data_IF_219373769220
#
_entry.id   IF_219373769220
#
_cell.length_a   1.000
_cell.length_b   1.000
_cell.length_c   1.000
_cell.angle_alpha   90.00
_cell.angle_beta   90.00
_cell.angle_gamma   90.00
#
_symmetry.space_group_name_H-M   'P 1'
#
loop_
_entity.id
_entity.type
_entity.pdbx_description
1 polymer ?
#
# COMPACT_ATOMS: atom_id res chain seq x y z
N UNK A 1 -19.60 -44.42 17.18
CA UNK A 1 -20.41 -43.66 18.25
C UNK A 1 -19.67 -43.52 19.61
N UNK A 2 -18.81 -42.85 19.46
CA UNK A 2 -17.57 -42.83 20.62
C UNK A 2 -18.20 -41.10 21.46
N UNK A 3 -18.48 -40.85 22.83
CA UNK A 3 -18.90 -39.66 22.87
C UNK A 3 -17.39 -39.00 23.15
N UNK A 4 -17.41 -37.83 22.94
CA UNK A 4 -16.14 -36.80 23.42
C UNK A 4 -15.66 -36.42 24.79
N UNK A 5 -15.08 -36.95 25.81
CA UNK A 5 -14.66 -36.78 27.06
C UNK A 5 -15.22 -34.76 27.03
N UNK A 6 -15.93 -35.00 28.15
CA UNK A 6 -16.32 -33.59 28.44
C UNK A 6 -15.35 -33.02 29.67
N UNK A 7 -13.98 -32.29 28.43
CA UNK A 7 -13.22 -31.21 29.55
C UNK A 7 -13.22 -30.28 29.59
N UNK A 8 -14.23 -29.85 28.96
CA UNK A 8 -14.73 -28.09 29.01
C UNK A 8 -14.27 -27.13 30.24
N UNK A 9 -14.71 -27.70 31.68
CA UNK A 9 -14.29 -26.94 32.48
C UNK A 9 -12.79 -26.25 33.71
N UNK A 10 -11.98 -27.70 32.64
CA UNK A 10 -10.35 -27.41 33.24
C UNK A 10 -10.07 -26.57 31.80
N UNK A 11 -10.72 -25.77 30.80
CA UNK A 11 -9.53 -25.37 29.83
C UNK A 11 -10.40 -24.14 30.10
N UNK A 12 -11.40 -23.96 30.07
CA UNK A 12 -12.19 -22.62 30.89
C UNK A 12 -11.29 -21.64 32.26
N UNK A 13 -10.92 -22.75 33.23
CA UNK A 13 -10.40 -22.42 34.27
C UNK A 13 -8.99 -21.94 34.19
N UNK A 14 -7.97 -22.25 33.33
CA UNK A 14 -7.13 -22.04 32.27
C UNK A 14 -7.16 -20.88 31.77
N UNK A 15 -8.09 -20.54 31.24
CA UNK A 15 -8.00 -18.94 30.39
C UNK A 15 -8.48 -17.87 31.50
N UNK A 16 -8.88 -18.38 32.41
CA UNK A 16 -9.37 -17.51 33.77
C UNK A 16 -8.17 -17.17 34.15
N UNK A 17 -7.31 -17.99 34.42
CA UNK A 17 -5.99 -18.10 35.29
C UNK A 17 -5.16 -17.46 34.40
N UNK A 18 -5.06 -17.25 32.87
CA UNK A 18 -4.46 -16.63 31.98
C UNK A 18 -4.62 -14.85 31.97
N UNK A 19 -5.72 -14.89 31.99
CA UNK A 19 -6.16 -13.60 32.66
C UNK A 19 -6.02 -13.29 33.96
N UNK A 20 -6.06 -13.65 34.95
CA UNK A 20 -5.51 -13.81 36.49
C UNK A 20 -3.98 -13.67 36.74
N UNK A 21 -3.53 -14.12 35.24
CA UNK A 21 -1.85 -13.91 35.95
C UNK A 21 -0.81 -13.13 35.54
N UNK A 22 -1.72 -11.85 35.21
CA UNK A 22 -1.16 -10.42 35.34
C UNK A 22 -1.94 -9.52 36.39
N UNK A 23 -1.09 -9.63 37.45
CA UNK A 23 -1.07 -9.43 38.88
C UNK A 23 -1.13 -7.53 38.88
N UNK A 24 -2.56 -7.52 38.86
CA UNK A 24 -3.41 -6.24 38.84
C UNK A 24 -4.39 -5.98 40.11
N UNK A 25 -4.10 -6.97 41.37
CA UNK A 25 -4.67 -6.56 42.34
C UNK A 25 -5.24 -7.77 43.08
N UNK A 26 -5.77 -7.96 44.05
CA UNK A 26 -6.27 -9.21 44.38
C UNK A 26 -7.44 -9.28 44.21
N UNK A 27 -7.88 -10.86 43.85
CA UNK A 27 -9.47 -11.22 43.98
C UNK A 27 -9.69 -12.31 45.06
N UNK A 28 -10.76 -12.04 45.72
CA UNK A 28 -10.87 -13.17 47.21
C UNK A 28 -11.91 -14.42 46.29
N UNK A 29 -10.74 -15.24 46.13
CA UNK A 29 -11.11 -16.51 45.87
C UNK A 29 -12.44 -17.17 46.07
N UNK A 30 -12.76 -17.98 45.07
CA UNK A 30 -13.49 -19.31 45.18
C UNK A 30 -14.75 -19.62 44.76
N UNK A 31 -15.22 -19.55 43.39
CA UNK A 31 -16.41 -20.17 42.77
C UNK A 31 -16.05 -21.09 41.63
N UNK A 32 -16.69 -21.92 40.56
CA UNK A 32 -16.35 -22.15 39.41
C UNK A 32 -16.35 -21.03 38.30
N UNK A 33 -15.83 -21.13 37.21
CA UNK A 33 -15.38 -20.12 36.21
C UNK A 33 -16.70 -19.68 35.29
N UNK A 34 -17.24 -19.38 36.21
CA UNK A 34 -18.66 -18.28 35.27
C UNK A 34 -18.58 -16.94 34.39
N UNK A 35 -19.51 -16.89 33.54
CA UNK A 35 -19.09 -16.05 32.57
C UNK A 35 -19.42 -14.55 33.09
N UNK A 36 -19.41 -14.45 34.49
CA UNK A 36 -19.16 -12.95 35.20
C UNK A 36 -17.72 -12.84 35.68
N UNK A 37 -16.90 -14.21 35.94
CA UNK A 37 -15.40 -14.06 36.05
C UNK A 37 -14.60 -13.81 34.81
N UNK A 38 -15.41 -14.32 33.97
CA UNK A 38 -14.53 -14.10 32.50
C UNK A 38 -14.87 -12.21 31.50
N UNK A 39 -15.85 -11.94 31.81
CA UNK A 39 -15.66 -10.60 31.55
C UNK A 39 -15.20 -9.65 32.72
N UNK A 40 -14.76 -9.94 33.65
CA UNK A 40 -14.20 -9.38 35.06
C UNK A 40 -12.64 -9.73 34.33
N UNK A 41 -12.33 -10.54 33.79
CA UNK A 41 -10.78 -10.60 33.44
C UNK A 41 -10.48 -9.85 32.21
N UNK A 42 -11.83 -10.14 31.25
CA UNK A 42 -11.06 -9.28 30.11
C UNK A 42 -11.40 -7.80 30.50
N UNK A 43 -12.49 -7.38 31.02
CA UNK A 43 -12.76 -5.49 31.19
C UNK A 43 -11.18 -4.97 31.72
N UNK A 44 -10.55 -6.00 33.13
CA UNK A 44 -9.49 -5.14 33.15
C UNK A 44 -8.55 -5.46 33.05
N UNK A 45 -8.03 -6.87 31.65
CA UNK A 45 -7.10 -6.74 30.83
C UNK A 45 -7.20 -5.47 29.77
N UNK A 46 -8.74 -5.37 28.65
CA UNK A 46 -8.92 -3.90 27.95
C UNK A 46 -8.26 -2.65 29.07
N UNK A 47 -9.09 -2.31 30.08
CA UNK A 47 -8.90 -0.95 30.87
C UNK A 47 -7.42 -1.19 31.19
N UNK A 48 -6.67 -1.93 31.08
CA UNK A 48 -5.03 -1.96 31.31
C UNK A 48 -4.38 -1.65 30.60
N UNK A 49 -4.91 -2.26 28.99
CA UNK A 49 -4.33 -1.58 27.39
C UNK A 49 -4.84 -0.59 27.49
N UNK A 50 -6.10 0.41 28.12
CA UNK A 50 -6.62 1.58 27.49
C UNK A 50 -7.22 2.19 28.60
N UNK A 51 -6.53 3.04 29.80
CA UNK A 51 -7.50 3.44 30.82
C UNK A 51 -8.80 4.50 30.12
N UNK A 52 -9.18 4.73 29.27
CA UNK A 52 -10.29 5.52 28.70
C UNK A 52 -11.22 4.96 28.40
N UNK A 53 -10.84 3.61 28.24
CA UNK A 53 -12.43 3.45 27.75
C UNK A 53 -13.44 2.72 29.20
N UNK A 54 -14.91 3.32 28.60
CA UNK A 54 -15.70 3.42 30.18
C UNK A 54 -16.60 1.81 29.77
N UNK A 55 -15.83 0.83 30.59
CA UNK A 55 -16.35 -0.12 31.16
C UNK A 55 -16.92 -0.23 32.09
N UNK A 56 -17.67 -1.21 32.53
CA UNK A 56 -18.26 -1.35 33.36
C UNK A 56 -17.63 -1.68 34.74
N UNK A 57 -17.31 -1.31 36.03
CA UNK A 57 -16.58 -1.77 37.30
C UNK A 57 -16.67 -3.17 37.16
N UNK A 58 -15.55 -3.90 37.65
CA UNK A 58 -15.66 -5.59 37.67
C UNK A 58 -16.32 -5.59 39.15
N UNK A 59 -16.40 -4.77 40.49
CA UNK A 59 -17.45 -4.69 41.45
C UNK A 59 -18.70 -4.40 41.01
N UNK A 60 -19.23 -4.29 40.41
CA UNK A 60 -20.66 -3.81 39.87
C UNK A 60 -21.37 -4.81 39.00
N UNK A 61 -20.73 -6.22 38.86
CA UNK A 61 -21.36 -6.82 37.58
C UNK A 61 -22.26 -7.94 38.71
N UNK A 62 -23.67 -7.83 38.44
CA UNK A 62 -24.79 -8.42 39.60
C UNK A 62 -25.30 -9.37 37.60
N UNK A 63 -25.48 -10.54 38.22
CA UNK A 63 -26.21 -11.60 37.30
C UNK A 63 -27.21 -11.19 36.24
N UNK A 64 -27.84 -9.82 36.36
CA UNK A 64 -28.56 -9.42 35.54
C UNK A 64 -27.90 -8.28 34.21
N UNK A 65 -26.83 -8.14 34.90
CA UNK A 65 -25.91 -7.09 34.30
C UNK A 65 -24.96 -7.65 32.91
N UNK A 66 -24.81 -8.69 33.07
CA UNK A 66 -23.43 -9.93 32.64
C UNK A 66 -23.65 -9.58 30.82
N UNK A 67 -24.68 -9.69 29.97
CA UNK A 67 -25.00 -9.11 29.21
C UNK A 67 -24.67 -8.07 28.56
N UNK A 68 -25.04 -7.16 29.06
CA UNK A 68 -24.66 -5.55 29.09
C UNK A 68 -23.24 -5.24 28.88
N UNK A 69 -22.62 -6.51 30.06
CA UNK A 69 -20.62 -5.95 30.43
C UNK A 69 -20.48 -6.86 28.93
N UNK A 70 -20.82 -8.12 28.78
CA UNK A 70 -19.79 -8.59 27.51
C UNK A 70 -19.99 -8.09 26.17
N UNK A 71 -21.43 -7.22 26.07
CA UNK A 71 -20.92 -6.31 24.92
C UNK A 71 -20.81 -4.79 25.21
N UNK A 72 -20.09 -4.95 26.05
CA UNK A 72 -19.11 -3.44 26.36
C UNK A 72 -17.50 -3.90 26.23
N UNK A 73 -17.13 -5.15 26.67
CA UNK A 73 -16.16 -6.02 25.68
C UNK A 73 -15.98 -6.18 24.41
N UNK A 74 -17.07 -6.64 24.08
CA UNK A 74 -17.37 -6.57 22.34
C UNK A 74 -16.56 -5.35 21.93
N UNK A 75 -17.67 -4.32 22.35
CA UNK A 75 -17.18 -3.04 21.41
C UNK A 75 -16.10 -2.56 21.61
N UNK A 76 -15.10 -2.87 22.93
CA UNK A 76 -14.04 -2.33 23.68
C UNK A 76 -13.09 -2.96 22.93
N UNK A 77 -13.28 -4.32 22.53
CA UNK A 77 -12.30 -5.05 21.49
C UNK A 77 -12.49 -4.32 20.11
N UNK A 78 -13.57 -4.27 19.44
CA UNK A 78 -13.50 -3.40 18.17
C UNK A 78 -12.75 -2.67 18.57
N UNK A 79 -13.00 -1.47 19.40
CA UNK A 79 -12.21 -0.18 19.30
C UNK A 79 -10.61 -0.58 19.36
N UNK A 80 -10.28 -1.21 20.05
CA UNK A 80 -8.31 -1.78 20.68
C UNK A 80 -8.22 -2.45 19.03
N UNK A 81 -9.33 -3.04 18.01
CA UNK A 81 -8.56 -3.42 16.84
C UNK A 81 -8.33 -5.03 16.66
N UNK A 82 -8.88 -5.78 17.91
CA UNK A 82 -8.63 -6.99 18.25
C UNK A 82 -8.43 -8.26 17.03
N UNK A 83 -7.85 -8.52 16.57
CA UNK A 83 -7.78 -9.24 15.39
C UNK A 83 -8.70 -10.74 14.88
N UNK A 84 -9.16 -11.34 16.35
CA UNK A 84 -9.82 -12.36 16.94
C UNK A 84 -11.58 -11.52 17.30
N UNK A 85 -12.13 -12.87 16.39
CA UNK A 85 -13.67 -12.56 16.91
C UNK A 85 -14.25 -12.69 17.89
N UNK A 86 -14.71 -12.34 18.75
CA UNK A 86 -15.74 -12.62 19.79
C UNK A 86 -17.07 -11.68 20.01
N UNK A 87 -17.64 -12.43 19.97
CA UNK A 87 -19.18 -12.07 20.43
C UNK A 87 -20.05 -11.90 21.90
N UNK A 88 -20.72 -11.05 22.26
CA UNK A 88 -21.23 -11.18 23.31
C UNK A 88 -21.84 -12.05 23.90
N UNK A 89 -22.27 -13.03 23.11
CA UNK A 89 -22.72 -14.17 22.98
C UNK A 89 -21.71 -15.48 23.38
N UNK A 90 -20.71 -15.42 22.71
CA UNK A 90 -19.50 -16.40 22.76
C UNK A 90 -19.10 -16.25 24.33
N UNK A 91 -19.26 -15.26 24.90
CA UNK A 91 -18.71 -14.61 26.01
C UNK A 91 -19.93 -15.73 27.42
N UNK A 92 -21.08 -15.04 26.65
CA UNK A 92 -22.10 -15.95 27.64
C UNK A 92 -21.80 -17.42 27.66
N UNK A 93 -21.93 -18.13 26.25
CA UNK A 93 -21.88 -19.33 26.33
C UNK A 93 -20.65 -19.81 26.54
N UNK A 94 -19.48 -19.53 27.37
CA UNK A 94 -18.44 -19.94 28.06
C UNK A 94 -17.44 -20.33 26.75
N UNK A 95 -17.77 -20.38 25.35
CA UNK A 95 -16.98 -20.69 24.05
C UNK A 95 -15.62 -20.86 24.29
N UNK A 96 -14.71 -21.70 24.92
CA UNK A 96 -13.02 -21.85 25.36
C UNK A 96 -12.56 -21.18 23.99
N UNK A 97 -13.01 -21.85 22.89
CA UNK A 97 -12.33 -22.05 21.27
C UNK A 97 -12.14 -20.39 20.79
N UNK A 98 -13.45 -19.61 21.20
CA UNK A 98 -13.76 -18.27 21.01
C UNK A 98 -12.81 -17.39 21.56
N UNK A 99 -13.08 -17.35 23.02
CA UNK A 99 -12.69 -16.51 24.05
C UNK A 99 -10.90 -16.71 24.04
N UNK A 100 -10.59 -17.69 24.22
CA UNK A 100 -8.86 -18.00 24.20
C UNK A 100 -8.18 -17.43 23.26
N UNK A 101 -7.89 -17.33 22.36
CA UNK A 101 -7.12 -16.56 21.60
C UNK A 101 -7.33 -14.76 21.59
N UNK A 102 -8.02 -14.11 22.29
CA UNK A 102 -8.45 -12.78 22.68
C UNK A 102 -8.02 -12.72 23.80
N UNK A 103 -8.20 -14.05 24.85
CA UNK A 103 -7.26 -13.82 26.18
C UNK A 103 -6.18 -13.32 26.43
N UNK A 104 -5.43 -14.50 24.95
CA UNK A 104 -4.01 -14.56 24.86
C UNK A 104 -3.46 -13.21 23.97
N UNK A 105 -3.99 -12.81 23.37
CA UNK A 105 -4.02 -11.42 22.48
C UNK A 105 -3.94 -9.99 23.45
N UNK A 106 -4.90 -10.54 24.78
CA UNK A 106 -5.05 -8.79 25.25
C UNK A 106 -3.45 -8.83 26.24
N UNK A 107 -3.62 -10.55 26.88
CA UNK A 107 -2.33 -10.54 27.80
C UNK A 107 -0.74 -10.06 27.04
N UNK A 108 -0.72 -10.85 25.81
CA UNK A 108 0.38 -10.07 25.04
C UNK A 108 0.72 -8.66 25.22
N UNK A 109 -0.83 -8.02 24.59
CA UNK A 109 -1.07 -6.25 24.40
C UNK A 109 -0.49 -5.41 25.66
N UNK A 110 -0.89 -6.21 26.86
CA UNK A 110 -0.92 -5.55 28.04
C UNK A 110 0.49 -5.63 28.74
N UNK A 111 0.83 -6.75 28.66
CA UNK A 111 2.52 -6.91 28.90
C UNK A 111 3.48 -6.05 27.76
N UNK A 112 3.25 -6.25 26.89
CA UNK A 112 4.05 -4.92 25.91
C UNK A 112 4.17 -3.89 26.29
N UNK A 113 2.44 -3.47 27.29
CA UNK A 113 2.44 -2.25 27.34
C UNK A 113 3.02 -1.83 29.20
N UNK A 114 3.06 -2.77 29.95
CA UNK A 114 3.41 -2.80 31.43
C UNK A 114 5.34 -2.95 31.27
N UNK A 115 6.06 -3.29 29.97
CA UNK A 115 7.27 -3.11 29.77
C UNK A 115 7.87 -4.17 30.45
N UNK A 116 7.61 -5.36 31.13
CA UNK A 116 7.90 -6.55 31.32
C UNK A 116 8.56 -7.23 30.45
N UNK A 117 10.16 -7.23 30.54
CA UNK A 117 11.35 -7.91 29.47
C UNK A 117 11.17 -9.35 30.06
N UNK A 118 10.91 -10.29 29.64
CA UNK A 118 10.60 -11.70 29.76
C UNK A 118 11.89 -12.89 30.12
N UNK A 119 12.36 -12.15 31.35
CA UNK A 119 13.52 -12.61 32.08
C UNK A 119 12.98 -13.15 33.38
N UNK A 120 11.70 -13.52 33.84
CA UNK A 120 11.44 -14.75 34.71
C UNK A 120 10.18 -15.23 34.52
N UNK A 121 10.56 -17.10 34.14
CA UNK A 121 9.75 -18.67 34.37
C UNK A 121 9.17 -18.79 32.55
N UNK A 122 10.78 -19.28 32.35
CA UNK A 122 10.57 -20.55 31.89
C UNK A 122 9.67 -21.56 32.58
N UNK A 123 8.65 -21.45 33.23
CA UNK A 123 8.72 -22.91 34.11
C UNK A 123 6.92 -23.02 34.69
N UNK A 124 5.87 -22.74 33.71
CA UNK A 124 4.83 -23.01 33.81
C UNK A 124 3.73 -23.38 32.38
N UNK A 125 4.40 -22.98 31.04
CA UNK A 125 3.34 -22.32 29.80
C UNK A 125 3.80 -23.46 28.99
N UNK A 126 4.88 -24.13 29.41
CA UNK A 126 5.50 -25.43 28.00
C UNK A 126 4.59 -26.62 27.36
N UNK A 127 3.84 -26.85 28.26
CA UNK A 127 2.70 -27.97 28.56
C UNK A 127 1.39 -27.61 27.52
N UNK A 128 0.86 -26.81 27.29
CA UNK A 128 -0.76 -26.46 27.15
C UNK A 128 -0.58 -25.46 25.48
N UNK A 129 0.80 -24.64 25.10
CA UNK A 129 1.13 -24.33 24.06
C UNK A 129 1.30 -25.12 23.07
N UNK A 130 2.14 -25.99 23.62
CA UNK A 130 2.47 -27.00 22.61
C UNK A 130 1.18 -28.37 22.04
N UNK A 131 0.17 -28.73 22.89
CA UNK A 131 -0.83 -29.49 22.30
C UNK A 131 -1.60 -29.06 21.30
N UNK A 132 -1.48 -27.61 20.73
CA UNK A 132 -2.88 -27.06 19.70
C UNK A 132 -2.21 -26.79 18.64
N UNK A 133 -0.80 -26.46 18.67
CA UNK A 133 -0.35 -25.71 17.45
C UNK A 133 0.67 -26.46 16.82
N UNK A 134 0.82 -27.81 17.26
CA UNK A 134 1.58 -28.68 16.36
C UNK A 134 0.67 -29.53 15.47
N UNK A 135 -0.26 -29.42 15.37
CA UNK A 135 -0.93 -30.29 14.27
C UNK A 135 -1.08 -29.64 12.81
N UNK A 136 -0.69 -28.30 12.50
CA UNK A 136 -0.37 -28.31 10.89
C UNK A 136 1.17 -27.56 10.78
N UNK A 137 1.92 -27.97 9.56
CA UNK A 137 3.32 -27.12 9.40
C UNK A 137 4.34 -27.46 10.40
N UNK A 138 5.56 -28.51 9.44
CA UNK A 138 6.62 -28.89 9.91
C UNK A 138 7.56 -27.75 10.22
N UNK A 139 8.39 -27.68 11.58
CA UNK A 139 9.19 -26.72 12.25
C UNK A 139 10.40 -25.93 11.31
N UNK A 140 10.83 -26.81 10.22
CA UNK A 140 11.95 -26.62 9.22
C UNK A 140 11.25 -25.33 8.38
N UNK A 141 10.22 -25.77 7.61
CA UNK A 141 9.63 -25.13 6.52
C UNK A 141 9.10 -23.84 7.23
N UNK A 142 8.39 -23.45 8.35
CA UNK A 142 8.52 -22.53 9.18
C UNK A 142 9.84 -21.43 9.77
N UNK A 143 10.83 -22.24 9.81
CA UNK A 143 12.47 -21.37 9.87
C UNK A 143 12.38 -20.89 8.35
N UNK A 144 12.54 -21.90 7.54
CA UNK A 144 12.85 -21.03 6.10
C UNK A 144 12.10 -20.31 5.88
N UNK A 145 10.79 -20.18 5.39
CA UNK A 145 9.71 -19.21 5.66
C UNK A 145 9.86 -18.02 6.58
N UNK A 146 10.45 -18.28 7.63
CA UNK A 146 10.89 -16.43 8.48
C UNK A 146 11.98 -15.85 7.95
N UNK A 147 12.84 -17.18 7.41
CA UNK A 147 14.41 -16.83 6.63
C UNK A 147 14.11 -15.55 5.22
N UNK A 148 12.96 -16.64 4.61
CA UNK A 148 12.73 -15.65 3.32
C UNK A 148 12.04 -14.66 3.58
N UNK A 149 11.15 -14.62 4.64
CA UNK A 149 10.56 -13.01 4.65
C UNK A 149 11.76 -12.33 5.43
N UNK A 150 12.36 -12.52 6.03
CA UNK A 150 13.70 -11.76 6.49
C UNK A 150 14.33 -10.97 5.81
N UNK A 151 14.65 -12.11 4.87
CA UNK A 151 15.44 -11.50 3.22
C UNK A 151 15.17 -10.74 2.65
N UNK A 152 13.23 -11.03 2.32
CA UNK A 152 12.76 -10.39 1.30
C UNK A 152 12.68 -8.62 2.10
N UNK A 153 12.44 -8.64 3.50
CA UNK A 153 12.67 -7.64 3.92
C UNK A 153 13.29 -6.65 4.18
N UNK A 154 14.94 -7.27 4.09
CA UNK A 154 16.23 -6.63 3.77
C UNK A 154 16.37 -5.97 2.61
N UNK A 155 15.69 -6.94 1.59
CA UNK A 155 15.59 -6.12 0.25
C UNK A 155 14.76 -5.56 -0.12
N UNK A 156 13.71 -5.21 0.45
CA UNK A 156 12.68 -3.76 0.64
C UNK A 156 13.22 -2.81 1.11
N UNK A 157 13.89 -3.15 2.32
CA UNK A 157 14.46 -1.81 3.10
C UNK A 157 15.93 -1.59 1.93
N UNK A 158 16.84 -2.12 1.35
CA UNK A 158 17.61 -1.78 0.72
C UNK A 158 16.93 -0.57 -0.51
N UNK A 159 15.99 -2.04 -1.28
CA UNK A 159 15.38 -0.59 -2.24
C UNK A 159 15.08 0.71 -1.68
N UNK A 160 14.21 0.80 -0.42
CA UNK A 160 13.96 1.96 0.13
C UNK A 160 15.37 3.31 -0.09
N UNK A 161 16.28 2.42 0.42
CA UNK A 161 17.21 3.15 0.55
C UNK A 161 18.11 3.53 -0.79
N UNK A 162 17.84 2.72 -1.60
CA UNK A 162 18.35 3.19 -2.78
C UNK A 162 17.60 3.66 -3.41
N UNK A 163 16.37 4.27 -3.50
CA UNK A 163 14.89 5.09 -3.79
C UNK A 163 15.13 6.12 -3.24
N UNK A 164 15.94 6.78 -3.01
CA UNK A 164 16.03 7.69 -1.67
C UNK A 164 14.96 8.25 -0.62
N UNK A 165 13.89 7.71 -0.75
CA UNK A 165 12.57 7.85 -0.32
C UNK A 165 12.67 8.09 1.38
N UNK A 166 13.60 7.96 1.60
CA UNK A 166 14.22 7.81 3.10
C UNK A 166 14.11 9.21 3.32
N UNK A 167 15.85 10.14 2.21
CA UNK A 167 15.77 11.75 2.30
C UNK A 167 14.54 12.43 2.38
N UNK A 168 13.37 11.75 1.34
CA UNK A 168 12.47 13.02 1.52
C UNK A 168 11.42 12.95 2.20
N UNK A 169 11.62 11.36 2.99
CA UNK A 169 10.59 11.12 4.29
C UNK A 169 10.60 12.00 5.71
N UNK A 170 12.20 12.07 5.57
CA UNK A 170 13.08 13.07 6.44
C UNK A 170 12.99 14.20 6.57
N UNK A 171 13.07 14.67 5.12
CA UNK A 171 12.29 16.19 5.03
C UNK A 171 11.13 16.73 4.94
N UNK A 172 10.16 15.62 4.83
CA UNK A 172 8.77 16.00 5.13
C UNK A 172 8.24 16.14 6.67
N UNK A 173 9.27 15.26 7.18
CA UNK A 173 9.08 15.29 8.61
C UNK A 173 9.92 16.45 9.77
N UNK A 174 10.69 17.07 8.71
CA UNK A 174 10.94 18.57 9.32
C UNK A 174 10.18 19.50 8.57
N UNK A 175 9.64 19.52 7.59
CA UNK A 175 8.85 20.53 7.13
C UNK A 175 7.01 20.45 8.27
N UNK A 176 7.09 19.35 8.26
CA UNK A 176 5.57 19.11 9.30
C UNK A 176 5.77 19.64 10.98
N UNK A 177 7.39 19.15 11.26
CA UNK A 177 7.43 19.86 12.40
C UNK A 177 7.51 21.17 12.34
N UNK A 178 7.88 22.25 11.58
CA UNK A 178 8.20 23.77 10.91
C UNK A 178 6.93 23.96 10.88
N UNK A 179 6.01 23.39 10.25
CA UNK A 179 4.60 23.98 9.81
C UNK A 179 3.73 23.80 11.55
N UNK A 180 3.91 22.78 12.44
CA UNK A 180 3.07 22.78 13.58
C UNK A 180 3.71 23.89 14.71
N UNK A 181 4.80 24.28 14.02
CA UNK A 181 5.71 25.75 14.72
C UNK A 181 5.21 26.73 14.21
N UNK A 182 5.28 26.92 12.94
CA UNK A 182 4.47 27.97 12.37
C UNK A 182 2.97 28.25 12.93
N UNK A 183 2.47 26.95 12.87
CA UNK A 183 0.94 27.37 13.41
C UNK A 183 1.18 27.76 14.55
N UNK A 184 1.42 27.24 15.96
CA UNK A 184 1.73 27.68 16.59
C UNK A 184 1.77 29.24 16.96
N UNK A 185 3.06 29.78 16.16
CA UNK A 185 3.35 31.09 15.79
C UNK A 185 1.56 31.75 15.32
N UNK A 186 1.10 31.50 14.86
CA UNK A 186 -0.05 32.22 13.75
C UNK A 186 -1.12 32.30 14.79
N UNK A 187 -1.22 31.08 15.79
CA UNK A 187 -2.32 31.42 17.16
C UNK A 187 -1.66 32.33 18.10
N UNK A 188 -0.37 32.62 18.44
CA UNK A 188 0.21 33.34 19.35
C UNK A 188 -0.22 34.89 18.83
N UNK A 189 0.29 34.94 17.36
CA UNK A 189 -0.23 35.98 16.74
C UNK A 189 -1.58 36.74 16.94
N UNK A 190 -2.62 35.68 16.45
CA UNK A 190 -3.86 36.23 16.56
C UNK A 190 -4.42 36.79 18.26
N UNK A 191 -3.64 36.01 18.95
CA UNK A 191 -3.96 36.11 20.61
C UNK A 191 -3.57 37.48 20.92
N UNK A 192 -2.32 37.85 20.23
CA UNK A 192 -1.55 39.12 20.36
C UNK A 192 -2.45 40.72 19.57
N UNK A 193 -2.87 40.23 18.52
CA UNK A 193 -3.92 41.51 17.97
C UNK A 193 -5.18 41.23 18.53
N UNK A 194 -5.63 39.99 18.99
CA UNK A 194 -7.25 40.41 19.66
C UNK A 194 -7.09 41.33 20.81
N UNK A 195 -6.27 41.40 21.72
CA UNK A 195 -5.22 42.11 22.51
C UNK A 195 -5.13 43.16 22.57
N UNK A 196 -4.45 43.52 21.61
CA UNK A 196 -3.98 45.08 20.97
C UNK A 196 -5.59 45.59 20.23
N UNK A 197 -6.48 44.78 19.61
CA UNK A 197 -7.79 45.69 19.39
C UNK A 197 -8.17 46.16 20.41
N UNK A 198 -8.53 45.05 21.23
CA UNK A 198 -9.64 45.40 22.77
C UNK A 198 -8.64 46.68 23.77
N UNK A 199 -7.31 47.03 23.34
CA UNK A 199 -6.63 47.67 23.78
C UNK A 199 -6.88 49.02 23.20
N UNK A 200 -7.00 48.95 22.02
CA UNK A 200 -7.59 50.39 21.07
C UNK A 200 -8.92 50.56 21.70
N UNK A 201 -9.97 50.22 21.59
CA UNK A 201 -10.98 49.87 21.85
C UNK A 201 -11.04 50.74 22.91
N UNK A 202 -10.52 50.65 24.09
CA UNK A 202 -10.54 50.96 25.22
C UNK A 202 -9.99 52.18 25.15
N UNK A 203 -8.90 52.65 24.35
CA UNK A 203 -8.73 53.97 24.21
C UNK A 203 -9.63 54.73 23.18
N UNK A 204 -10.06 54.21 22.84
CA UNK A 204 -11.73 54.72 22.07
C UNK A 204 -12.50 55.39 22.91
N UNK A 205 -13.01 54.42 23.92
CA UNK A 205 -13.96 54.71 24.66
C UNK A 205 -13.55 55.68 25.91
N UNK A 206 -12.11 55.77 26.02
CA UNK A 206 -11.51 57.03 27.12
C UNK A 206 -11.29 58.33 26.83
N UNK A 207 -11.04 58.17 24.91
CA UNK A 207 -10.97 59.51 24.40
C UNK A 207 -12.58 60.16 23.68
N UNK A 208 -13.46 59.27 23.73
CA UNK A 208 -14.93 59.34 23.64
C UNK A 208 -15.32 60.24 24.57
N UNK A 209 -15.01 59.51 26.48
CA UNK A 209 -15.37 60.04 27.43
C UNK A 209 -14.58 61.33 27.80
N UNK A 210 -13.39 61.76 27.80
CA UNK A 210 -12.66 63.23 27.63
C UNK A 210 -13.53 63.93 26.26
N UNK A 211 -14.32 63.65 25.39
CA UNK A 211 -14.57 64.71 24.60
C UNK A 211 -15.87 65.19 25.03
N UNK A 212 -16.60 64.08 25.74
CA UNK A 212 -17.93 64.20 26.57
C UNK A 212 -17.86 65.25 27.86
N UNK A 213 -16.52 65.77 28.60
CA UNK A 213 -16.10 66.03 29.53
C UNK A 213 -15.66 67.74 29.42
N UNK A 214 -15.70 67.84 28.18
CA UNK A 214 -15.19 69.24 27.89
C UNK A 214 -14.08 69.92 28.48
N UNK A 215 -13.09 69.25 28.02
CA UNK A 215 -11.46 69.56 28.29
C UNK A 215 -10.96 70.36 27.76
N UNK A 216 -10.09 71.42 27.35
CA UNK A 216 -9.13 72.70 26.98
C UNK A 216 -8.96 72.21 25.63
N UNK A 217 -9.51 72.73 24.58
CA UNK A 217 -9.47 72.42 23.34
C UNK A 217 -8.23 72.61 22.56
N UNK A 218 -7.29 73.27 22.99
CA UNK A 218 -6.15 73.08 21.64
C UNK A 218 -4.88 72.12 22.22
N UNK A 219 -4.84 72.14 23.54
CA UNK A 219 -3.36 70.78 23.64
C UNK A 219 -4.00 69.19 23.19
N UNK A 220 -5.54 69.40 23.33
CA UNK A 220 -6.13 68.07 23.16
C UNK A 220 -5.85 67.98 21.40
N UNK A 221 -6.32 68.80 21.27
CA UNK A 221 -6.22 68.68 19.51
C UNK A 221 -4.75 68.17 19.30
N UNK A 222 -3.36 68.61 19.54
CA UNK A 222 -2.59 68.72 19.25
C UNK A 222 -1.77 67.41 19.47
N UNK A 223 -2.38 66.94 21.06
CA UNK A 223 -2.14 65.39 21.53
C UNK A 223 -3.16 64.38 20.87
N UNK A 224 -3.61 64.71 20.38
CA UNK A 224 -4.85 63.59 19.11
C UNK A 224 -4.08 63.42 18.05
N UNK A 225 -3.77 64.90 17.19
CA UNK A 225 -3.46 64.80 16.00
C UNK A 225 -2.09 63.91 16.21
N UNK A 226 -1.29 64.04 17.24
CA UNK A 226 0.32 63.49 17.06
C UNK A 226 -0.14 62.08 17.39
N UNK A 227 -0.75 61.40 18.46
CA UNK A 227 -1.65 60.11 18.36
C UNK A 227 -2.47 59.63 17.37
N UNK A 228 -2.83 60.28 16.51
CA UNK A 228 -3.68 59.09 15.09
C UNK A 228 -2.40 59.22 13.88
N UNK A 229 -1.62 60.62 14.02
CA UNK A 229 0.30 59.97 12.94
C UNK A 229 0.29 59.36 13.28
N UNK A 230 1.21 58.63 14.91
CA UNK A 230 1.48 57.32 14.97
C UNK A 230 1.03 56.57 14.59
N UNK A 231 -0.64 56.12 14.95
CA UNK A 231 -1.09 55.37 14.29
C UNK A 231 -1.42 54.71 13.03
N UNK A 232 -1.25 55.92 12.00
CA UNK A 232 -1.20 56.24 10.87
C UNK A 232 -0.10 55.37 10.65
N UNK A 233 0.78 55.77 10.73
CA UNK A 233 2.21 55.03 10.42
C UNK A 233 2.49 53.48 10.81
N UNK A 234 1.65 53.17 12.28
CA UNK A 234 1.68 52.01 12.50
C UNK A 234 0.72 51.00 11.83
N UNK A 235 0.10 51.76 11.39
CA UNK A 235 -1.22 51.41 9.66
C UNK A 235 -0.07 50.83 8.78
N UNK A 236 0.43 52.10 8.20
CA UNK A 236 1.22 51.71 6.95
C UNK A 236 2.20 51.21 7.07
N UNK A 237 3.19 50.63 8.13
CA UNK A 237 4.17 49.58 8.45
C UNK A 237 3.61 48.21 8.66
N UNK A 238 2.50 47.99 9.16
CA UNK A 238 1.41 46.93 9.05
C UNK A 238 1.38 46.13 7.18
N UNK A 239 0.75 47.59 6.75
CA UNK A 239 0.32 47.28 5.96
C UNK A 239 1.32 47.02 4.77
N UNK A 240 2.73 47.23 4.94
CA UNK A 240 4.03 47.11 4.47
C UNK A 240 4.25 45.86 4.61
N UNK A 241 4.06 45.05 5.30
CA UNK A 241 4.39 43.85 6.18
C UNK A 241 3.57 42.88 5.80
N UNK A 242 2.22 43.06 5.43
CA UNK A 242 1.16 42.41 4.77
C UNK A 242 1.86 42.24 3.45
N UNK A 243 1.38 42.90 2.79
CA UNK A 243 1.90 43.36 1.47
C UNK A 243 3.72 42.70 1.12
N UNK A 244 4.70 42.38 2.31
CA UNK A 244 5.81 41.79 1.68
C UNK A 244 5.10 40.03 1.71
N UNK A 245 4.73 39.75 2.89
CA UNK A 245 4.08 38.63 3.30
C UNK A 245 3.36 37.73 2.44
N UNK A 246 2.45 38.77 1.62
CA UNK A 246 1.39 38.04 0.31
C UNK A 246 2.68 37.85 -0.63
N UNK A 247 3.47 38.64 -1.30
CA UNK A 247 4.35 38.46 -2.12
C UNK A 247 5.26 37.45 -1.88
N UNK A 248 5.83 36.78 -0.82
CA UNK A 248 6.19 35.58 -0.17
C UNK A 248 5.24 34.54 -0.85
N UNK A 249 4.47 34.26 0.01
CA UNK A 249 3.51 33.48 -0.14
C UNK A 249 2.64 32.89 -1.85
N UNK A 250 2.76 34.12 -2.41
CA UNK A 250 2.54 33.65 -4.16
C UNK A 250 4.16 33.83 -4.57
N UNK A 251 4.80 33.94 -4.13
CA UNK A 251 5.98 33.21 -4.72
C UNK A 251 6.20 31.72 -4.49
N UNK A 252 5.53 31.40 -2.90
CA UNK A 252 5.65 29.93 -2.50
C UNK A 252 4.41 28.76 -3.65
N UNK A 253 3.45 29.69 -3.61
CA UNK A 253 2.58 29.44 -4.46
C UNK A 253 2.48 28.80 -5.65
N UNK A 254 3.29 29.57 -6.63
CA UNK A 254 4.10 29.56 -8.12
C UNK A 254 4.72 27.84 -7.89
N UNK A 255 5.81 28.33 -7.02
CA UNK A 255 6.81 26.81 -7.25
C UNK A 255 5.53 25.45 -6.52
N UNK A 256 4.78 25.95 -5.86
CA UNK A 256 4.05 24.23 -5.59
C UNK A 256 2.74 24.11 -7.02
N UNK A 257 2.13 25.35 -7.75
CA UNK A 257 1.74 25.15 -8.78
C UNK A 257 2.85 24.26 -10.37
N UNK A 258 4.24 24.76 -9.82
CA UNK A 258 5.22 24.38 -11.05
C UNK A 258 5.32 22.45 -10.53
N UNK A 259 4.88 22.15 -9.42
CA UNK A 259 4.28 20.44 -9.44
C UNK A 259 3.29 19.87 -9.87
N UNK A 260 3.37 19.02 -10.41
CA UNK A 260 2.10 18.60 -11.19
C UNK A 260 1.17 17.89 -10.05
N UNK A 261 0.20 18.24 -10.14
CA UNK A 261 -0.98 17.48 -9.36
C UNK A 261 -0.94 16.02 -9.78
N UNK A 262 -1.98 15.22 -8.39
CA UNK A 262 -2.01 13.87 -9.08
C UNK A 262 -2.76 13.67 -9.92
N UNK A 263 -3.85 14.82 -10.21
CA UNK A 263 -4.51 14.40 -11.75
C UNK A 263 -3.77 14.31 -12.68
N UNK A 264 -3.03 15.43 -12.64
CA UNK A 264 -2.14 15.69 -13.77
C UNK A 264 -1.38 14.27 -14.19
N UNK A 265 -0.37 13.94 -13.38
CA UNK A 265 0.03 12.71 -13.13
C UNK A 265 -0.48 11.31 -13.81
N UNK A 266 -1.73 11.33 -13.55
CA UNK A 266 -2.81 10.45 -14.22
C UNK A 266 -2.94 10.51 -15.21
N UNK A 267 -3.06 11.94 -15.66
CA UNK A 267 -3.48 12.10 -17.24
C UNK A 267 -2.07 11.71 -17.97
N UNK A 268 -0.70 12.33 -17.53
CA UNK A 268 0.50 12.02 -18.25
C UNK A 268 0.35 10.51 -18.09
N UNK A 269 0.57 9.53 -17.02
CA UNK A 269 0.50 8.25 -17.09
C UNK A 269 -0.55 7.55 -18.62
N UNK A 270 -1.75 8.18 -18.51
CA UNK A 270 -2.90 7.69 -20.12
C UNK A 270 -2.29 8.40 -20.94
N UNK A 271 -1.48 9.70 -21.20
CA UNK A 271 -1.18 9.82 -22.39
C UNK A 271 0.32 8.92 -22.59
N UNK A 272 0.87 8.74 -21.44
CA UNK A 272 2.40 8.08 -22.17
C UNK A 272 2.02 6.56 -22.42
N UNK A 273 0.88 5.93 -21.78
CA UNK A 273 0.52 4.59 -22.37
C UNK A 273 -0.07 4.47 -23.82
N UNK A 274 -1.28 5.48 -24.08
CA UNK A 274 -1.79 5.79 -25.69
C UNK A 274 0.02 6.01 -26.53
N UNK A 275 0.97 7.06 -26.38
CA UNK A 275 2.28 7.54 -27.04
C UNK A 275 2.69 5.76 -27.13
N UNK A 276 3.01 4.73 -26.12
CA UNK A 276 3.73 3.88 -26.76
C UNK A 276 2.69 2.92 -27.52
N UNK A 277 1.79 2.99 -27.16
CA UNK A 277 0.72 1.40 -28.36
C UNK A 277 0.92 2.26 -29.29
N UNK A 278 0.67 3.72 -29.65
CA UNK A 278 0.96 4.05 -30.97
C UNK A 278 2.76 3.90 -31.30
N UNK A 279 3.81 3.73 -30.73
CA UNK A 279 4.97 3.71 -31.09
C UNK A 279 5.34 2.48 -31.25
N UNK A 280 4.89 0.97 -30.80
CA UNK A 280 4.01 -0.09 -30.57
C UNK A 280 4.06 -0.50 -32.15
N UNK A 281 2.75 0.01 -32.23
CA UNK A 281 1.97 -0.10 -33.66
C UNK A 281 2.80 0.37 -35.01
N UNK A 282 3.38 1.40 -34.98
CA UNK A 282 4.14 1.71 -35.83
C UNK A 282 5.59 1.07 -36.14
N UNK A 283 6.21 0.62 -34.98
CA UNK A 283 6.99 -0.06 -35.19
C UNK A 283 6.88 -1.78 -35.97
N UNK A 284 5.54 -2.17 -35.50
CA UNK A 284 4.82 -3.45 -35.71
C UNK A 284 4.59 -3.42 -37.44
N UNK A 285 4.35 -2.10 -37.79
CA UNK A 285 3.95 -1.59 -39.35
C UNK A 285 5.48 -1.61 -40.23
N UNK A 286 6.23 -0.93 -39.42
CA UNK A 286 7.79 -0.57 -40.35
C UNK A 286 8.36 -2.09 -40.68
N UNK A 287 8.03 -3.18 -39.31
CA UNK A 287 8.99 -4.56 -39.52
C UNK A 287 7.91 -5.14 -40.68
N UNK A 288 6.77 -5.35 -41.00
CA UNK A 288 6.34 -5.80 -41.59
C UNK A 288 6.26 -5.22 -42.76
N UNK A 289 6.66 -4.11 -43.55
CA UNK A 289 7.06 -3.25 -44.31
C UNK A 289 8.43 -3.46 -44.91
N UNK A 290 9.03 -4.11 -44.02
CA UNK A 290 11.22 -4.68 -44.43
C UNK A 290 10.82 -6.02 -44.80
N UNK A 291 10.23 -6.76 -44.00
CA UNK A 291 9.82 -8.38 -44.10
C UNK A 291 9.46 -8.55 -45.25
N UNK A 292 8.00 -7.43 -45.84
CA UNK A 292 7.46 -8.22 -47.18
C UNK A 292 8.91 -7.41 -48.42
N UNK A 293 9.31 -6.21 -48.13
CA UNK A 293 10.09 -6.09 -48.92
C UNK A 293 11.42 -6.99 -49.46
N UNK A 294 11.80 -7.27 -48.47
CA UNK A 294 13.16 -8.27 -47.73
C UNK A 294 12.41 -9.70 -48.90
N UNK A 295 11.41 -10.18 -48.45
CA UNK A 295 10.60 -11.43 -49.19
C UNK A 295 10.43 -11.00 -50.65
N UNK A 296 10.48 -10.01 -50.98
CA UNK A 296 9.69 -9.62 -52.56
C UNK A 296 11.44 -9.67 -53.37
N UNK A 297 12.29 -8.85 -53.06
CA UNK A 297 13.80 -8.62 -52.95
C UNK A 297 14.34 -10.04 -53.16
N UNK A 298 14.10 -11.18 -52.54
CA UNK A 298 14.60 -12.35 -52.27
C UNK A 298 13.98 -13.36 -53.49
N UNK A 299 12.32 -12.93 -53.79
CA UNK A 299 11.67 -13.47 -54.87
C UNK A 299 12.03 -13.28 -56.36
N UNK A 300 12.49 -11.51 -56.66
CA UNK A 300 12.66 -11.05 -57.70
C UNK A 300 14.93 -12.01 -58.01
N UNK A 301 15.48 -12.13 -57.22
CA UNK A 301 16.78 -12.31 -57.47
C UNK A 301 16.37 -13.65 -57.86
N UNK A 302 14.91 -14.36 -56.90
CA UNK A 302 15.23 -16.33 -57.22
C UNK A 302 14.56 -16.12 -58.74
N UNK A 303 13.67 -15.60 -59.20
CA UNK A 303 13.28 -15.19 -60.56
C UNK A 303 14.18 -15.27 -61.48
N UNK A 304 15.24 -14.25 -61.37
CA UNK A 304 16.42 -13.75 -62.07
C UNK A 304 17.19 -14.89 -62.02
N UNK A 305 17.71 -15.96 -60.67
CA UNK A 305 18.21 -16.89 -61.61
C UNK A 305 17.38 -17.86 -62.05
N UNK A 306 16.28 -18.14 -61.93
CA UNK A 306 15.25 -19.07 -63.08
C UNK A 306 15.23 -18.90 -64.68
N UNK A 307 15.38 -17.05 -65.36
CA UNK A 307 15.65 -16.65 -66.21
C UNK A 307 16.69 -16.68 -66.50
N UNK A 308 17.88 -16.67 -66.27
CA UNK A 308 19.06 -17.06 -66.19
C UNK A 308 19.64 -18.74 -66.77
N UNK A 309 18.55 -19.65 -65.60
CA UNK A 309 19.02 -20.87 -65.99
C UNK A 309 18.20 -21.61 -67.14
N UNK A 310 17.08 -21.06 -67.12
CA UNK A 310 16.01 -21.30 -68.74
C UNK A 310 17.19 -20.57 -70.06
N UNK A 311 17.63 -19.45 -70.02
CA UNK A 311 18.25 -18.94 -70.89
C UNK A 311 19.75 -19.69 -71.32
N UNK A 312 20.78 -20.00 -69.97
CA UNK A 312 21.09 -21.10 -70.10
C UNK A 312 20.86 -22.42 -70.77
N UNK A 313 20.13 -23.01 -70.15
CA UNK A 313 19.29 -24.45 -71.00
C UNK A 313 19.15 -24.22 -72.83
N UNK A 314 18.42 -23.12 -72.62
CA UNK A 314 17.86 -23.12 -74.04
C UNK A 314 18.78 -22.99 -75.29
N UNK A 315 20.12 -22.18 -74.59
CA UNK A 315 21.15 -21.77 -75.40
C UNK A 315 21.74 -23.07 -75.88
N UNK A 316 22.44 -24.13 -74.60
CA UNK A 316 22.76 -25.36 -74.66
C UNK A 316 22.03 -26.30 -75.37
N UNK A 317 20.80 -26.32 -75.54
CA UNK A 317 20.34 -27.35 -75.76
C UNK A 317 20.16 -27.67 -77.19
N UNK A 318 20.35 -26.47 -78.36
CA UNK A 318 20.75 -27.37 -79.72
C UNK A 318 21.83 -27.76 -80.37
N UNK A 319 23.20 -27.00 -79.44
CA UNK A 319 23.81 -28.25 -79.77
C UNK A 319 24.41 -29.45 -78.69
N UNK A 320 23.65 -29.17 -77.80
CA UNK A 320 24.10 -30.30 -76.61
C UNK A 320 22.88 -31.42 -77.46
N UNK A 321 21.98 -31.61 -78.52
CA UNK A 321 21.24 -32.15 -78.73
C UNK A 321 21.81 -32.95 -80.34
N UNK A 322 22.06 -32.22 -80.57
CA UNK A 322 23.12 -32.83 -82.23
C UNK A 322 24.12 -34.18 -81.87
N UNK A 323 24.42 -33.98 -80.74
CA UNK A 323 25.65 -35.57 -80.09
C UNK A 323 24.83 -36.47 -78.72
N UNK A 324 25.11 -37.50 -79.25
CA UNK A 324 24.77 -38.13 -78.40
C UNK A 324 25.60 -38.27 -76.96
N UNK A 325 27.03 -37.81 -76.68
CA UNK A 325 27.59 -37.53 -75.62
C UNK A 325 27.41 -36.18 -74.96
N UNK A 326 26.84 -34.99 -76.12
CA UNK A 326 26.36 -33.86 -75.43
C UNK A 326 24.68 -34.58 -74.67
N UNK A 327 24.24 -35.45 -75.30
CA UNK A 327 22.50 -35.18 -74.63
C UNK A 327 23.54 -35.70 -72.96
N UNK A 328 23.97 -36.51 -73.15
CA UNK A 328 24.53 -37.26 -71.59
C UNK A 328 24.71 -36.07 -70.72
N UNK A 329 25.79 -35.43 -71.31
CA UNK A 329 26.35 -34.45 -70.47
C UNK A 329 24.89 -33.52 -69.89
N UNK A 330 23.86 -32.84 -70.56
CA UNK A 330 22.59 -32.18 -70.06
C UNK A 330 22.18 -33.04 -69.64
N UNK A 331 21.77 -34.11 -69.71
CA UNK A 331 21.03 -34.98 -68.07
C UNK A 331 21.97 -34.52 -67.42
N UNK A 332 22.86 -34.97 -67.09
CA UNK A 332 23.99 -35.06 -65.56
C UNK A 332 23.93 -33.63 -65.17
N UNK A 333 24.10 -32.55 -65.94
CA UNK A 333 24.26 -31.06 -65.67
C UNK A 333 22.59 -30.63 -64.68
N UNK A 334 21.80 -31.17 -65.69
CA UNK A 334 20.01 -30.78 -65.09
C UNK A 334 20.02 -31.27 -63.83
N UNK A 335 20.57 -32.47 -63.63
CA UNK A 335 20.28 -33.39 -62.87
C UNK A 335 21.09 -33.28 -61.89
N UNK A 336 22.44 -32.47 -61.39
CA UNK A 336 22.71 -31.56 -60.58
C UNK A 336 22.46 -30.39 -60.03
N UNK A 337 21.29 -29.74 -60.72
CA UNK A 337 20.60 -28.69 -61.03
C UNK A 337 19.51 -29.11 -59.97
N UNK A 338 18.65 -29.94 -60.11
CA UNK A 338 18.03 -30.79 -59.32
C UNK A 338 17.95 -30.84 -58.31
N UNK A 339 18.98 -31.45 -57.96
CA UNK A 339 19.62 -31.81 -56.59
C UNK A 339 20.11 -30.75 -56.17
N UNK A 340 20.73 -29.83 -56.29
CA UNK A 340 21.15 -29.10 -55.45
C UNK A 340 19.75 -27.82 -55.27
N UNK A 341 18.74 -27.72 -56.56
CA UNK A 341 17.29 -27.33 -55.71
C UNK A 341 16.99 -27.64 -54.59
N UNK A 342 16.57 -29.05 -54.73
CA UNK A 342 15.74 -30.16 -53.66
C UNK A 342 16.71 -29.81 -51.88
N UNK A 343 17.63 -30.08 -52.24
CA UNK A 343 18.31 -29.59 -50.96
C UNK A 343 18.54 -27.96 -50.53
N UNK A 344 18.40 -27.30 -51.18
CA UNK A 344 17.77 -26.08 -50.95
C UNK A 344 16.40 -25.62 -50.30
N UNK A 345 15.73 -26.38 -50.92
CA UNK A 345 14.29 -26.57 -50.51
C UNK A 345 13.98 -27.30 -49.27
N UNK A 346 14.89 -28.05 -48.82
CA UNK A 346 15.13 -28.61 -47.74
C UNK A 346 15.13 -28.29 -46.70
N UNK A 347 16.19 -27.14 -46.99
CA UNK A 347 16.79 -26.57 -46.03
C UNK A 347 16.61 -25.06 -45.46
N UNK A 348 15.55 -24.63 -46.44
CA UNK A 348 14.48 -23.87 -46.37
C UNK A 348 13.18 -24.42 -45.22
N UNK A 349 13.00 -25.32 -45.67
CA UNK A 349 11.31 -26.10 -44.84
C UNK A 349 12.31 -26.61 -43.57
N UNK A 350 13.23 -26.89 -43.36
CA UNK A 350 13.98 -27.45 -41.90
C UNK A 350 14.04 -26.23 -40.94
N UNK A 351 14.47 -24.72 -41.94
CA UNK A 351 14.31 -23.49 -41.22
C UNK A 351 12.81 -23.21 -40.58
N UNK A 352 11.91 -23.04 -41.19
CA UNK A 352 10.37 -23.14 -41.35
C UNK A 352 10.00 -23.34 -40.28
N UNK A 353 10.11 -24.55 -39.69
CA UNK A 353 9.97 -25.69 -38.91
C UNK A 353 10.76 -25.28 -37.39
N UNK A 354 11.67 -24.95 -37.47
CA UNK A 354 12.47 -24.21 -36.29
C UNK A 354 11.67 -23.25 -36.03
N UNK A 355 11.90 -22.17 -36.98
CA UNK A 355 10.86 -20.58 -36.01
C UNK A 355 9.58 -20.59 -35.99
N UNK A 356 8.83 -22.23 -36.62
CA UNK A 356 7.62 -21.78 -35.97
C UNK A 356 7.26 -22.87 -34.63
N UNK A 357 8.04 -23.45 -34.32
CA UNK A 357 8.64 -23.95 -33.05
C UNK A 357 8.41 -22.93 -31.50
N UNK A 358 10.17 -21.77 -32.11
CA UNK A 358 10.01 -20.65 -31.29
C UNK A 358 8.62 -19.85 -31.23
N UNK A 359 8.33 -19.64 -32.14
CA UNK A 359 7.11 -18.92 -32.77
C UNK A 359 5.85 -19.53 -30.82
N UNK A 360 5.54 -20.83 -31.57
CA UNK A 360 4.86 -21.89 -30.71
C UNK A 360 4.82 -21.55 -29.11
N UNK A 361 5.95 -22.08 -28.83
CA UNK A 361 6.94 -21.81 -27.84
C UNK A 361 6.58 -20.11 -26.67
N UNK A 362 7.25 -19.06 -27.84
CA UNK A 362 6.68 -17.69 -27.33
C UNK A 362 5.24 -17.12 -26.80
N UNK A 363 4.38 -18.10 -27.92
CA UNK A 363 2.94 -18.03 -27.86
C UNK A 363 2.16 -18.70 -26.29
N UNK A 364 2.86 -19.99 -26.16
CA UNK A 364 2.45 -20.31 -24.56
C UNK A 364 2.92 -19.61 -23.66
N UNK A 365 4.10 -19.26 -24.12
CA UNK A 365 4.92 -18.71 -22.63
C UNK A 365 3.83 -16.87 -22.49
N UNK A 366 3.49 -16.24 -23.50
CA UNK A 366 2.55 -15.18 -23.74
C UNK A 366 1.18 -15.76 -23.02
N UNK A 367 0.77 -16.44 -23.79
CA UNK A 367 -0.69 -16.99 -22.71
C UNK A 367 -0.44 -17.01 -21.52
N UNK A 368 0.76 -17.93 -20.71
CA UNK A 368 1.01 -17.86 -19.24
C UNK A 368 0.81 -16.55 -18.40
N UNK A 369 1.43 -15.86 -19.16
CA UNK A 369 1.61 -14.68 -18.70
C UNK A 369 0.84 -13.40 -18.09
N UNK A 370 -0.40 -13.74 -19.45
CA UNK A 370 -1.43 -13.03 -19.40
C UNK A 370 -2.75 -13.41 -18.78
N UNK A 371 -2.34 -15.31 -18.86
CA UNK A 371 -3.14 -15.76 -17.47
C UNK A 371 -3.05 -15.06 -15.88
N UNK A 372 -1.69 -15.08 -15.61
CA UNK A 372 -1.11 -15.06 -14.44
C UNK A 372 -1.46 -13.50 -14.43
N UNK A 373 -1.74 -12.50 -15.22
CA UNK A 373 -2.01 -11.04 -15.40
C UNK A 373 -3.63 -10.89 -14.83
N UNK A 374 -4.38 -11.87 -15.78
CA UNK A 374 -5.67 -11.83 -15.18
C UNK A 374 -5.91 -12.28 -14.04
N UNK A 375 -5.28 -13.18 -13.60
CA UNK A 375 -5.82 -13.85 -11.75
C UNK A 375 -5.29 -12.37 -11.25
N UNK A 376 -4.48 -11.90 -11.64
CA UNK A 376 -4.22 -10.91 -10.42
C UNK A 376 -5.15 -9.70 -10.76
N UNK A 377 -5.66 -9.32 -11.67
CA UNK A 377 -6.30 -8.20 -12.15
C UNK A 377 -7.73 -8.62 -11.00
N UNK A 378 -8.09 -10.09 -11.41
CA UNK A 378 -9.42 -10.36 -10.60
C UNK A 378 -9.08 -10.63 -9.00
N UNK A 379 -8.61 -10.46 -8.51
CA UNK A 379 -7.67 -10.80 -7.04
C UNK A 379 -7.90 -9.33 -6.54
N UNK A 380 -7.27 -8.50 -7.14
CA UNK A 380 -7.24 -6.99 -6.72
C UNK A 380 -8.56 -6.11 -6.96
N UNK A 381 -9.47 -6.62 -7.97
CA UNK A 381 -11.05 -6.58 -8.03
C UNK A 381 -11.71 -6.99 -6.71
N UNK A 382 -11.45 -8.48 -6.34
CA UNK A 382 -12.04 -9.53 -4.99
C UNK A 382 -11.82 -8.33 -4.01
N UNK A 383 -10.72 -7.92 -3.82
CA UNK A 383 -10.26 -6.91 -2.63
C UNK A 383 -10.79 -5.38 -2.77
N UNK A 384 -10.41 -4.95 -3.85
CA UNK A 384 -11.81 -3.82 -3.72
C UNK A 384 -13.10 -3.80 -3.20
N UNK A 385 -14.24 -4.97 -3.95
CA UNK A 385 -15.47 -5.22 -3.97
C UNK A 385 -15.62 -5.09 -1.77
N UNK A 386 -14.24 -6.08 -1.39
CA UNK A 386 -14.16 -6.32 0.43
C UNK A 386 -14.18 -5.18 0.88
N UNK A 387 -13.17 -4.35 0.61
CA UNK A 387 -13.04 -2.77 1.04
C UNK A 387 -13.86 -2.02 0.69
N UNK A 388 -14.41 -1.70 -0.44
CA UNK A 388 -16.03 -0.74 0.02
C UNK A 388 -17.36 -1.53 0.18
N UNK A 389 -17.25 -2.56 0.42
CA UNK A 389 -18.80 -3.26 1.34
C UNK A 389 -18.49 -2.94 2.79
N UNK A 390 -17.01 -2.50 3.37
CA UNK A 390 -16.67 -2.36 4.95
C UNK A 390 -16.39 -1.07 4.94
N UNK A 391 -16.41 0.10 4.03
CA UNK A 391 -16.75 1.29 4.18
C UNK A 391 -18.53 1.54 4.23
N UNK A 392 -19.40 1.02 3.19
CA UNK A 392 -20.48 1.57 3.42
C UNK A 392 -21.41 0.84 5.02
N UNK A 393 -20.88 0.12 5.01
CA UNK A 393 -21.52 -0.55 6.63
C UNK A 393 -20.67 -0.30 8.22
N UNK A 394 -20.40 1.07 8.37
CA UNK A 394 -20.03 2.20 8.99
C UNK A 394 -20.92 3.16 8.72
#
# INVERSE_FOLDING_TARGET
MAEPPSDSPSQLTAVVGLLESIDLGPTRRRHPPDAASLVAGLSRCIRAVDPELSLPSPETLTQDNIREASHGVEEALKLLNCPHPLQASDIYSLEVGSVYPVARWLVNHVRIRIGVTGDELDGGLGAAGATFESRYSDPEEKKLMRMHILEEMQLLHKKIRAAKVDSVVCRLMLLMKSLKVLEKKELDCQSDNIAKKSDLEAKIIHLEEKITNNCDSKSLHDDLDHCISISLEKLHLAKKELAARLRMLLSVRRQLEDVPSQSELIQYEHRFSELNINIEEIHRQTRKYYATYNALLELKELMLKETSLLNSLNSQFQDAISDTAGRLKLIDSTGGILKGIKQKLQKVQEGIQADQRVCNTLREKYAAAAASQRRGSSRLRALQVTTCARTVTN
#
